data_IF_731815057961
#
_entry.id   IF_731815057961
#
_cell.length_a   1.000
_cell.length_b   1.000
_cell.length_c   1.000
_cell.angle_alpha   90.00
_cell.angle_beta   90.00
_cell.angle_gamma   90.00
#
_symmetry.space_group_name_H-M   'P 1'
#
loop_
_entity.id
_entity.type
_entity.pdbx_description
1 polymer ?
#
# COMPACT_ATOMS: atom_id res chain seq x y z
N UNK A 1 32.38 5.07 -5.23
CA UNK A 1 31.16 4.21 -6.00
C UNK A 1 29.96 4.99 -5.50
N UNK A 2 29.40 5.62 -6.45
CA UNK A 2 28.64 6.50 -7.04
C UNK A 2 27.80 6.03 -6.21
N UNK A 3 26.60 6.24 -5.17
CA UNK A 3 25.59 5.76 -4.61
C UNK A 3 24.33 6.19 -5.57
N UNK A 4 24.89 7.31 -6.02
CA UNK A 4 23.90 8.35 -6.68
C UNK A 4 23.00 7.43 -7.98
N UNK A 5 24.40 7.10 -8.84
CA UNK A 5 24.03 6.80 -10.28
C UNK A 5 23.78 5.43 -10.16
N UNK A 6 23.93 4.54 -8.94
CA UNK A 6 23.67 3.16 -8.68
C UNK A 6 21.98 3.10 -8.53
N UNK A 7 21.81 4.51 -7.91
CA UNK A 7 20.19 4.30 -7.25
C UNK A 7 19.22 4.76 -8.58
N UNK A 8 19.67 4.83 -9.33
CA UNK A 8 19.15 6.11 -10.66
C UNK A 8 19.38 5.28 -11.72
N UNK A 9 20.52 4.18 -11.90
CA UNK A 9 19.94 2.66 -12.66
C UNK A 9 18.89 1.64 -12.14
N UNK A 10 18.88 1.75 -11.02
CA UNK A 10 18.00 0.58 -10.63
C UNK A 10 16.15 1.80 -10.75
N UNK A 11 16.46 2.48 -10.48
CA UNK A 11 15.09 3.12 -10.47
C UNK A 11 14.92 2.85 -12.09
N UNK A 12 15.67 3.66 -12.70
CA UNK A 12 15.54 3.69 -14.67
C UNK A 12 15.64 1.62 -15.32
N UNK A 13 15.96 0.70 -14.37
CA UNK A 13 15.97 -0.52 -15.25
C UNK A 13 14.45 -1.26 -14.14
N UNK A 14 14.49 -0.89 -13.07
CA UNK A 14 13.15 -1.34 -12.73
C UNK A 14 11.75 -1.10 -13.17
N UNK A 15 11.54 0.97 -13.15
CA UNK A 15 10.30 1.34 -13.14
C UNK A 15 10.24 2.13 -14.14
N UNK A 16 11.04 2.05 -15.30
CA UNK A 16 11.37 2.70 -16.69
C UNK A 16 11.41 4.48 -16.85
N UNK A 17 11.15 4.72 -14.91
CA UNK A 17 11.21 6.40 -14.97
C UNK A 17 12.91 7.06 -15.32
N UNK A 18 12.40 8.17 -15.66
CA UNK A 18 13.46 9.12 -15.91
C UNK A 18 13.71 9.77 -15.05
N UNK A 19 14.58 10.54 -14.62
CA UNK A 19 14.74 12.16 -13.78
C UNK A 19 14.45 13.22 -14.54
N UNK A 20 13.91 13.51 -13.77
CA UNK A 20 13.29 15.54 -14.29
C UNK A 20 13.86 16.29 -12.93
N UNK A 21 14.55 16.93 -14.30
CA UNK A 21 15.02 18.32 -13.26
C UNK A 21 14.15 19.82 -13.86
N UNK A 22 13.44 20.18 -12.67
CA UNK A 22 12.66 21.05 -12.81
C UNK A 22 13.06 22.53 -12.41
N UNK A 23 14.52 22.66 -11.68
CA UNK A 23 14.80 23.89 -11.21
C UNK A 23 15.76 24.33 -12.06
N UNK A 24 15.98 25.39 -12.94
CA UNK A 24 16.95 26.11 -13.58
C UNK A 24 18.01 26.70 -12.24
N UNK A 25 17.71 26.94 -10.87
CA UNK A 25 18.71 26.91 -9.52
C UNK A 25 19.53 25.99 -9.30
N UNK A 26 18.73 25.11 -9.07
CA UNK A 26 19.16 24.01 -8.80
C UNK A 26 19.15 22.60 -9.74
N UNK A 27 19.74 22.46 -10.80
CA UNK A 27 19.93 21.58 -12.05
C UNK A 27 20.38 20.61 -11.54
N UNK A 28 20.88 20.14 -10.20
CA UNK A 28 21.37 18.96 -9.88
C UNK A 28 20.37 18.03 -8.93
N UNK A 29 19.64 18.84 -8.82
CA UNK A 29 18.22 17.77 -8.30
C UNK A 29 17.55 17.06 -9.41
N UNK A 30 17.31 15.84 -8.99
CA UNK A 30 16.59 15.31 -9.97
C UNK A 30 14.91 14.50 -9.00
N UNK A 31 14.10 15.10 -9.98
CA UNK A 31 12.88 14.11 -9.58
C UNK A 31 12.06 13.21 -10.44
N UNK A 32 11.62 11.83 -9.39
CA UNK A 32 11.07 10.92 -10.30
C UNK A 32 10.00 10.97 -10.25
N UNK A 33 9.13 10.74 -11.18
CA UNK A 33 7.75 10.72 -11.37
C UNK A 33 6.94 9.11 -11.75
N UNK A 34 5.82 8.85 -11.34
CA UNK A 34 4.89 7.94 -12.49
C UNK A 34 4.71 8.20 -13.73
N UNK A 35 4.38 7.51 -14.63
CA UNK A 35 4.15 8.22 -16.07
C UNK A 35 2.50 7.91 -16.03
N UNK A 36 1.82 7.73 -14.85
CA UNK A 36 0.37 7.05 -14.82
C UNK A 36 -0.12 8.76 -14.37
N UNK A 37 0.13 8.90 -13.25
CA UNK A 37 -0.29 9.91 -12.27
C UNK A 37 0.28 11.04 -11.83
N UNK A 38 2.00 11.11 -12.49
CA UNK A 38 2.54 12.36 -12.35
C UNK A 38 3.03 12.72 -10.87
N UNK A 39 2.67 11.81 -9.72
CA UNK A 39 2.75 11.70 -8.48
C UNK A 39 4.61 11.36 -8.36
N UNK A 40 5.21 12.35 -7.65
CA UNK A 40 6.46 12.39 -7.33
C UNK A 40 6.33 10.81 -6.55
N UNK A 41 7.26 9.90 -6.22
CA UNK A 41 8.01 9.11 -5.46
C UNK A 41 9.46 8.86 -4.68
N UNK A 42 10.12 9.56 -5.29
CA UNK A 42 11.69 9.85 -4.89
C UNK A 42 12.24 10.96 -5.65
N UNK A 43 13.32 11.90 -4.89
CA UNK A 43 13.38 12.64 -5.19
C UNK A 43 15.31 12.84 -4.83
N UNK A 44 16.20 13.17 -5.50
CA UNK A 44 17.81 13.71 -5.18
C UNK A 44 18.22 14.78 -5.28
N UNK A 45 18.80 15.01 -4.20
CA UNK A 45 19.10 16.32 -3.71
C UNK A 45 20.52 16.33 -3.68
N UNK A 46 21.31 17.48 -3.96
CA UNK A 46 22.77 17.79 -3.56
C UNK A 46 22.14 19.04 -1.98
N UNK A 47 22.73 18.42 -0.78
CA UNK A 47 22.15 19.42 0.14
C UNK A 47 22.92 19.63 1.28
N UNK A 48 24.10 21.17 1.49
CA UNK A 48 24.69 21.22 2.43
C UNK A 48 24.92 20.72 3.85
N UNK A 49 25.48 20.25 4.78
CA UNK A 49 25.22 19.07 5.81
C UNK A 49 24.75 19.84 7.16
N UNK A 50 24.88 21.05 7.04
CA UNK A 50 24.25 22.55 8.02
C UNK A 50 23.18 22.26 7.80
N UNK A 51 22.02 22.59 6.82
CA UNK A 51 20.91 22.45 6.38
C UNK A 51 19.96 21.01 7.29
N UNK A 52 21.01 20.07 6.80
CA UNK A 52 20.47 18.67 7.68
C UNK A 52 20.29 18.79 9.08
N UNK A 53 21.36 19.69 9.57
CA UNK A 53 21.53 19.48 10.94
C UNK A 53 22.53 18.84 11.42
N UNK A 54 23.00 18.90 10.63
CA UNK A 54 24.79 17.76 10.62
C UNK A 54 26.33 19.10 10.65
N UNK A 55 27.36 18.82 11.40
CA UNK A 55 28.05 19.41 11.43
C UNK A 55 29.18 19.47 10.40
N UNK A 56 29.08 20.49 9.54
CA UNK A 56 29.84 20.59 8.25
C UNK A 56 29.14 21.12 7.06
N UNK A 57 29.87 21.93 6.33
CA UNK A 57 29.59 22.44 5.50
C UNK A 57 30.00 21.95 3.49
N UNK A 58 29.90 20.21 4.17
CA UNK A 58 29.58 19.43 2.91
C UNK A 58 28.97 19.44 2.34
N UNK A 59 28.87 18.96 1.22
CA UNK A 59 27.83 18.91 0.25
C UNK A 59 27.46 17.32 0.50
N UNK A 60 26.15 16.75 1.02
CA UNK A 60 25.95 15.48 0.56
C UNK A 60 24.79 15.03 -0.16
N UNK A 61 24.53 14.41 -1.13
CA UNK A 61 23.71 13.64 -2.00
C UNK A 61 22.60 13.00 -1.07
N UNK A 62 21.51 13.90 -1.14
CA UNK A 62 20.30 13.01 0.13
C UNK A 62 19.04 12.73 -1.28
N UNK A 63 18.49 11.56 -0.67
CA UNK A 63 17.18 11.53 -1.33
C UNK A 63 16.12 10.92 -0.45
N UNK A 64 15.03 12.05 -0.69
CA UNK A 64 13.42 12.00 -0.35
C UNK A 64 12.88 11.02 -0.78
N UNK A 65 12.25 10.41 0.00
CA UNK A 65 10.86 9.21 -0.22
C UNK A 65 9.90 9.03 0.17
N UNK A 66 8.94 8.71 -0.17
CA UNK A 66 7.50 8.74 0.10
C UNK A 66 7.32 7.43 1.34
N UNK A 67 7.19 7.49 2.66
CA UNK A 67 6.21 6.43 3.82
C UNK A 67 4.80 6.84 4.21
N UNK A 68 3.78 6.19 3.72
CA UNK A 68 2.50 6.21 4.68
C UNK A 68 2.28 5.27 6.05
N UNK A 69 3.33 5.02 6.78
CA UNK A 69 3.39 4.28 7.59
C UNK A 69 4.05 5.27 8.74
N UNK A 70 3.43 5.31 9.48
CA UNK A 70 3.86 6.16 11.17
C UNK A 70 4.77 5.16 11.46
N UNK A 71 4.27 4.66 12.18
CA UNK A 71 5.23 3.38 12.87
C UNK A 71 6.57 3.02 12.20
N UNK A 72 6.39 2.96 11.04
CA UNK A 72 7.97 2.51 10.23
C UNK A 72 8.36 3.66 10.30
N UNK A 73 8.33 4.93 9.98
CA UNK A 73 9.14 6.07 9.95
C UNK A 73 9.36 6.53 11.33
N UNK A 74 8.96 6.25 12.33
CA UNK A 74 9.73 6.59 13.94
C UNK A 74 10.40 6.01 14.06
N UNK A 75 10.38 4.46 13.77
CA UNK A 75 11.53 3.29 13.92
C UNK A 75 13.19 4.23 12.81
N UNK A 76 12.59 4.03 11.63
CA UNK A 76 13.32 4.63 10.50
C UNK A 76 14.53 5.64 11.22
N UNK A 77 13.25 7.03 11.65
CA UNK A 77 14.19 8.00 12.06
C UNK A 77 14.93 7.97 13.35
N UNK A 78 14.87 6.69 13.93
CA UNK A 78 15.91 6.57 15.36
C UNK A 78 17.34 5.66 14.52
N UNK A 79 17.40 5.13 13.60
CA UNK A 79 18.52 4.54 12.16
C UNK A 79 19.33 5.88 12.11
N UNK A 80 20.66 5.39 12.15
CA UNK A 80 21.62 6.23 11.28
C UNK A 80 21.15 6.75 9.80
N UNK A 81 21.70 7.70 9.42
CA UNK A 81 21.61 7.59 7.86
C UNK A 81 19.82 8.60 7.45
N UNK A 82 19.02 8.49 8.60
CA UNK A 82 17.58 8.56 8.34
C UNK A 82 17.31 9.58 9.00
N UNK A 83 16.75 10.67 7.93
CA UNK A 83 16.77 12.31 9.24
C UNK A 83 15.09 12.60 8.47
N UNK A 84 14.12 13.57 8.73
CA UNK A 84 12.78 14.33 8.98
C UNK A 84 13.53 15.00 7.45
N UNK A 85 11.86 14.48 6.68
CA UNK A 85 11.71 15.22 5.25
C UNK A 85 12.84 16.57 5.42
N UNK A 86 13.49 16.58 4.05
CA UNK A 86 13.73 18.20 3.17
C UNK A 86 13.03 18.45 2.85
N UNK A 87 12.56 19.89 2.87
CA UNK A 87 11.65 20.57 2.11
C UNK A 87 10.21 20.02 2.18
N UNK A 88 10.28 18.62 2.24
CA UNK A 88 8.70 17.54 2.42
C UNK A 88 7.60 17.86 3.42
N UNK A 89 7.21 17.29 2.98
CA UNK A 89 5.90 16.86 4.03
C UNK A 89 6.50 15.88 5.26
N UNK A 90 6.93 16.85 6.26
CA UNK A 90 7.47 15.50 7.57
C UNK A 90 6.93 14.41 8.09
N UNK A 91 5.70 14.36 8.29
CA UNK A 91 4.74 13.16 8.59
C UNK A 91 4.51 12.31 7.34
N UNK A 92 5.01 12.11 5.81
CA UNK A 92 4.74 11.12 5.05
C UNK A 92 6.11 11.69 4.38
N UNK A 93 7.05 11.90 4.41
CA UNK A 93 8.26 12.01 3.87
C UNK A 93 9.25 11.58 4.90
N UNK A 94 10.84 11.02 4.23
CA UNK A 94 11.84 10.88 5.13
C UNK A 94 13.22 11.00 4.11
N UNK A 95 14.06 11.93 4.46
CA UNK A 95 15.17 11.83 4.11
C UNK A 95 16.12 10.67 4.32
N UNK A 96 16.86 10.42 3.52
CA UNK A 96 18.05 9.08 3.41
C UNK A 96 19.22 9.88 2.88
N UNK A 97 20.34 9.46 4.01
CA UNK A 97 21.94 10.03 3.51
C UNK A 97 22.22 9.11 1.75
N UNK A 98 22.94 9.54 1.62
CA UNK A 98 23.85 8.59 0.20
C UNK A 98 25.09 8.93 0.66
N UNK A 99 25.53 8.65 2.01
CA UNK A 99 27.47 8.96 2.24
C UNK A 99 27.87 7.41 2.52
N UNK A 100 26.65 6.81 2.12
CA UNK A 100 27.21 5.18 2.60
C UNK A 100 26.92 4.47 4.07
N UNK A 101 26.14 5.42 5.25
CA UNK A 101 25.74 4.70 6.29
C UNK A 101 24.67 3.56 5.85
N UNK A 102 23.57 4.06 5.09
CA UNK A 102 22.20 3.14 4.39
C UNK A 102 22.53 2.31 3.63
N UNK A 103 22.76 0.71 3.38
CA UNK A 103 22.92 0.04 2.23
C UNK A 103 21.98 0.39 1.03
N UNK A 104 22.65 -0.03 -0.43
CA UNK A 104 21.58 0.33 -1.34
C UNK A 104 20.72 -0.03 -1.76
N UNK A 105 20.67 -1.73 -0.86
CA UNK A 105 19.53 -2.64 -1.01
C UNK A 105 18.32 -1.94 -0.33
N UNK A 106 18.55 -1.27 0.88
CA UNK A 106 17.64 -1.17 2.23
C UNK A 106 17.15 0.61 1.30
N UNK A 107 17.69 1.53 0.68
CA UNK A 107 17.65 2.14 -0.31
C UNK A 107 17.04 2.02 -0.91
N UNK A 108 17.02 0.83 -2.27
CA UNK A 108 15.90 0.31 -2.87
C UNK A 108 15.20 -0.44 -2.44
N UNK A 109 14.84 -0.71 -1.82
CA UNK A 109 13.29 -1.40 -0.93
C UNK A 109 12.67 -0.10 -0.07
N UNK A 110 13.68 1.41 -0.07
CA UNK A 110 12.74 2.07 0.61
C UNK A 110 11.62 2.91 -0.73
N UNK A 111 12.65 3.08 -1.80
CA UNK A 111 12.21 3.28 -3.13
C UNK A 111 11.04 3.00 -3.39
N UNK A 112 11.14 0.99 -2.95
CA UNK A 112 9.97 0.47 -3.51
C UNK A 112 8.80 0.59 -2.92
N UNK A 113 8.92 0.77 -1.75
CA UNK A 113 7.68 0.94 -1.35
C UNK A 113 6.96 2.11 -1.27
N UNK A 114 7.74 3.61 -1.45
CA UNK A 114 7.36 4.87 -1.94
C UNK A 114 6.76 4.93 -2.89
N UNK A 115 7.34 3.85 -4.07
CA UNK A 115 6.65 3.75 -5.04
C UNK A 115 5.27 3.38 -5.20
N UNK A 116 4.95 1.85 -4.62
CA UNK A 116 3.77 1.26 -4.36
C UNK A 116 2.71 2.09 -3.82
N UNK A 117 3.09 3.15 -2.71
CA UNK A 117 2.35 3.72 -2.32
C UNK A 117 1.90 5.04 -2.82
N UNK A 118 2.92 5.45 -3.50
CA UNK A 118 2.60 6.99 -4.75
C UNK A 118 1.52 6.46 -5.99
N UNK A 119 1.47 4.78 -6.31
CA UNK A 119 1.20 4.11 -7.32
C UNK A 119 -0.51 4.77 -7.75
N UNK A 120 -0.91 4.28 -8.68
CA UNK A 120 -1.98 4.57 -9.11
C UNK A 120 -2.72 3.29 -8.50
N UNK A 121 -4.07 3.13 -8.36
CA UNK A 121 -5.23 2.10 -7.78
C UNK A 121 -4.67 0.94 -9.01
N UNK A 122 -4.82 1.46 -10.18
CA UNK A 122 -4.87 0.39 -11.57
C UNK A 122 -3.13 -0.36 -11.64
N UNK A 123 -2.18 0.19 -10.95
CA UNK A 123 -1.14 -0.64 -11.32
C UNK A 123 -0.83 -1.14 -9.34
N UNK A 124 -1.27 -0.32 -8.25
CA UNK A 124 -1.42 -1.27 -6.72
C UNK A 124 -2.01 -2.84 -7.21
N UNK A 125 -3.25 -2.89 -7.91
CA UNK A 125 -3.69 -4.16 -7.87
C UNK A 125 -2.69 -4.69 -9.03
N UNK A 126 -1.82 -4.63 -9.54
CA UNK A 126 -1.10 -5.39 -10.68
C UNK A 126 0.55 -6.14 -9.63
N UNK A 127 0.63 -4.99 -8.48
CA UNK A 127 1.51 -5.20 -7.72
C UNK A 127 1.68 -5.81 -5.91
N UNK A 128 0.03 -5.70 -6.13
CA UNK A 128 -0.39 -6.55 -4.35
C UNK A 128 -0.47 -8.09 -4.69
N UNK A 129 0.27 -8.39 -3.77
CA UNK A 129 0.09 -10.36 -3.99
C UNK A 129 -1.43 -10.47 -3.39
N UNK A 130 -1.80 -11.45 -3.61
CA UNK A 130 -3.52 -12.49 -3.72
C UNK A 130 -3.19 -12.07 -1.72
N UNK A 131 -4.88 -11.44 -1.29
CA UNK A 131 -4.77 -11.08 -0.61
C UNK A 131 -6.39 -12.26 -0.02
N UNK A 132 -6.13 -12.39 1.23
CA UNK A 132 -7.64 -13.64 2.03
C UNK A 132 -8.65 -12.46 2.38
N UNK A 133 -9.67 -12.46 1.85
CA UNK A 133 -11.06 -11.56 2.25
C UNK A 133 -12.14 -12.24 3.37
N UNK A 134 -12.54 -11.62 4.46
CA UNK A 134 -13.49 -12.46 5.06
C UNK A 134 -14.94 -11.75 4.35
N UNK A 135 -16.02 -12.28 3.79
CA UNK A 135 -17.15 -11.57 3.25
C UNK A 135 -18.15 -12.57 4.02
N UNK A 136 -18.91 -11.03 4.65
CA UNK A 136 -20.52 -12.01 5.60
C UNK A 136 -20.88 -11.83 4.35
N UNK A 137 -21.84 -13.32 4.53
CA UNK A 137 -23.05 -14.00 4.00
C UNK A 137 -24.20 -13.95 4.58
N UNK A 138 -25.38 -13.08 4.65
CA UNK A 138 -26.66 -13.99 5.88
C UNK A 138 -27.43 -14.00 4.46
N UNK A 139 -27.76 -15.70 5.61
CA UNK A 139 -28.67 -16.02 5.20
C UNK A 139 -29.83 -15.52 5.00
N UNK A 140 -30.22 -14.17 5.84
CA UNK A 140 -31.60 -13.95 5.51
C UNK A 140 -31.71 -13.12 3.93
N UNK A 141 -30.63 -12.88 3.09
CA UNK A 141 -30.46 -12.45 1.99
C UNK A 141 -29.92 -13.22 0.70
N UNK A 142 -29.41 -14.43 1.14
CA UNK A 142 -28.37 -15.02 0.34
C UNK A 142 -28.57 -16.61 0.48
N UNK A 143 -29.07 -17.39 -0.27
CA UNK A 143 -29.37 -18.63 -0.03
C UNK A 143 -27.68 -19.47 -0.08
N UNK A 144 -27.00 -19.23 1.15
CA UNK A 144 -26.02 -19.45 1.27
C UNK A 144 -25.58 -21.29 0.88
N UNK A 145 -26.46 -22.02 1.14
CA UNK A 145 -26.40 -23.75 1.44
C UNK A 145 -26.51 -24.21 0.20
N UNK A 146 -26.85 -23.83 -0.73
CA UNK A 146 -27.54 -24.72 -1.86
C UNK A 146 -26.69 -23.22 -3.18
N UNK A 147 -25.74 -22.28 -2.98
CA UNK A 147 -25.46 -21.33 -3.73
C UNK A 147 -24.40 -21.73 -4.70
N UNK A 148 -23.64 -23.08 -4.91
CA UNK A 148 -22.98 -23.91 -5.48
C UNK A 148 -23.45 -25.59 -6.02
N UNK A 149 -24.95 -25.96 -5.91
CA UNK A 149 -25.35 -26.95 -5.84
C UNK A 149 -25.43 -26.71 -7.15
N UNK A 150 -25.92 -25.93 -8.13
CA UNK A 150 -25.63 -25.51 -9.49
C UNK A 150 -25.33 -25.18 -10.68
N UNK A 151 -23.92 -24.24 -9.90
CA UNK A 151 -23.01 -23.85 -10.53
C UNK A 151 -22.00 -23.54 -9.53
N UNK A 152 -20.50 -23.65 -10.09
CA UNK A 152 -19.25 -23.97 -9.32
C UNK A 152 -18.67 -22.11 -9.33
N UNK A 153 -19.83 -21.18 -9.95
CA UNK A 153 -19.55 -19.93 -10.14
C UNK A 153 -20.65 -19.14 -9.75
N UNK A 154 -20.11 -17.82 -8.29
CA UNK A 154 -21.67 -17.39 -7.91
C UNK A 154 -20.84 -15.36 -7.94
N UNK A 155 -21.97 -14.70 -8.47
CA UNK A 155 -21.69 -13.32 -8.51
C UNK A 155 -21.85 -13.23 -7.12
N UNK A 156 -21.07 -12.00 -6.77
CA UNK A 156 -21.17 -11.39 -5.38
C UNK A 156 -21.29 -10.14 -5.34
N UNK A 157 -21.72 -9.52 -4.54
CA UNK A 157 -21.32 -7.70 -4.30
C UNK A 157 -20.08 -7.37 -4.29
N UNK A 158 -18.90 -7.09 -5.00
CA UNK A 158 -17.36 -7.11 -4.71
C UNK A 158 -17.55 -5.91 -3.74
N UNK A 159 -16.92 -5.95 -2.34
CA UNK A 159 -16.78 -4.90 -1.36
C UNK A 159 -15.45 -3.92 -2.21
N UNK A 160 -14.49 -3.31 -1.32
CA UNK A 160 -13.23 -2.38 -1.91
C UNK A 160 -12.59 -3.25 -1.70
N UNK A 161 -11.52 -3.30 -3.10
CA UNK A 161 -10.24 -3.71 -3.39
C UNK A 161 -9.82 -5.26 -3.35
N UNK A 162 -10.71 -6.08 -3.92
CA UNK A 162 -10.86 -7.42 -3.92
C UNK A 162 -10.39 -7.73 -5.78
N UNK A 163 -9.59 -8.09 -5.93
CA UNK A 163 -8.66 -8.57 -7.28
C UNK A 163 -8.68 -9.69 -7.42
N UNK A 164 -9.04 -9.90 -9.02
CA UNK A 164 -8.74 -11.25 -9.53
C UNK A 164 -7.48 -12.14 -9.18
N UNK A 165 -7.70 -13.47 -8.89
CA UNK A 165 -6.70 -14.51 -8.28
C UNK A 165 -6.64 -14.52 -6.71
N UNK A 166 -7.71 -13.09 -5.84
CA UNK A 166 -7.75 -12.99 -4.35
C UNK A 166 -8.45 -14.58 -4.12
N UNK A 167 -8.52 -14.72 -2.89
CA UNK A 167 -9.01 -15.69 -2.03
C UNK A 167 -9.91 -15.23 -1.15
N UNK A 168 -11.33 -15.88 -1.17
CA UNK A 168 -12.65 -14.91 -0.50
C UNK A 168 -13.38 -16.18 0.22
N UNK A 169 -12.77 -15.71 1.71
CA UNK A 169 -13.88 -16.55 2.58
C UNK A 169 -15.17 -16.59 2.82
N UNK A 170 -16.20 -16.86 2.97
CA UNK A 170 -17.94 -16.60 2.63
C UNK A 170 -17.77 -16.99 4.21
N UNK A 171 -18.37 -16.24 5.29
CA UNK A 171 -18.82 -15.97 6.81
C UNK A 171 -19.87 -16.08 6.63
N UNK A 172 -21.26 -17.17 7.06
CA UNK A 172 -22.46 -17.33 7.31
C UNK A 172 -22.59 -16.65 8.74
N UNK A 173 -23.53 -15.52 9.22
CA UNK A 173 -23.78 -15.32 10.74
C UNK A 173 -25.13 -16.38 10.93
N UNK A 174 -25.01 -15.69 11.98
CA UNK A 174 -26.07 -16.57 12.76
C UNK A 174 -27.49 -16.86 12.20
N UNK A 175 -28.03 -18.19 12.67
CA UNK A 175 -27.13 -19.14 13.68
C UNK A 175 -26.45 -20.28 13.18
N UNK A 176 -25.39 -20.25 12.17
CA UNK A 176 -24.77 -20.79 11.23
C UNK A 176 -23.36 -20.50 11.74
N UNK A 177 -22.95 -19.03 12.25
CA UNK A 177 -21.65 -18.39 12.79
C UNK A 177 -20.16 -19.47 12.00
N UNK A 178 -20.29 -19.89 10.98
CA UNK A 178 -19.42 -20.68 10.34
C UNK A 178 -18.93 -19.81 9.13
N UNK A 179 -17.74 -19.95 8.50
CA UNK A 179 -17.17 -19.97 7.18
C UNK A 179 -17.66 -21.29 6.22
N UNK A 180 -18.75 -21.01 5.20
CA UNK A 180 -18.97 -22.10 4.17
C UNK A 180 -18.17 -22.21 3.14
N UNK A 181 -17.67 -21.54 2.68
CA UNK A 181 -16.95 -21.43 0.81
C UNK A 181 -15.64 -20.82 1.07
N UNK A 182 -14.66 -21.35 0.61
CA UNK A 182 -13.17 -20.73 0.22
C UNK A 182 -13.90 -20.53 -1.52
N UNK A 183 -13.58 -19.63 -1.97
CA UNK A 183 -13.58 -19.20 -3.03
C UNK A 183 -12.66 -18.65 -3.55
N UNK A 184 -12.23 -18.27 -5.13
CA UNK A 184 -11.37 -17.43 -5.66
C UNK A 184 -12.01 -16.72 -6.45
N UNK A 185 -11.31 -15.38 -6.31
CA UNK A 185 -11.95 -14.56 -7.12
C UNK A 185 -11.36 -14.95 -9.14
N UNK A 186 -12.64 -15.04 -9.87
CA UNK A 186 -12.32 -15.28 -11.32
C UNK A 186 -12.44 -13.77 -12.07
N UNK A 187 -13.52 -13.07 -11.75
CA UNK A 187 -13.54 -11.94 -12.68
C UNK A 187 -13.70 -10.70 -11.70
N UNK A 188 -13.63 -9.09 -11.84
CA UNK A 188 -13.63 -8.13 -10.87
C UNK A 188 -14.03 -6.87 -11.65
N UNK A 189 -14.96 -5.74 -11.14
CA UNK A 189 -15.42 -4.70 -11.45
C UNK A 189 -16.91 -5.07 -12.63
N UNK A 190 -17.70 -6.24 -12.22
CA UNK A 190 -18.80 -6.67 -13.07
C UNK A 190 -20.08 -5.70 -13.04
N UNK A 191 -20.81 -5.05 -14.10
CA UNK A 191 -21.82 -4.28 -13.42
C UNK A 191 -22.94 -4.60 -12.81
N UNK A 192 -23.06 -3.85 -11.81
CA UNK A 192 -23.86 -4.38 -11.03
C UNK A 192 -25.62 -3.11 -10.80
N UNK A 193 -26.48 -3.17 -10.30
CA UNK A 193 -27.55 -2.47 -10.37
C UNK A 193 -27.83 -2.67 -8.79
N UNK A 194 -27.71 -1.95 -7.77
CA UNK A 194 -27.84 -2.27 -6.26
C UNK A 194 -28.83 -0.62 -5.70
N UNK A 195 -30.09 -1.75 -5.37
CA UNK A 195 -30.34 -0.57 -4.23
C UNK A 195 -30.25 -0.79 -2.79
N UNK A 196 -30.48 0.02 -2.03
CA UNK A 196 -29.77 -0.25 -0.77
C UNK A 196 -31.30 0.02 0.41
N UNK A 197 -30.81 -1.06 0.97
CA UNK A 197 -31.42 -1.26 2.14
C UNK A 197 -31.12 -1.27 3.49
N UNK A 198 -30.96 0.43 4.32
CA UNK A 198 -29.94 0.52 5.27
C UNK A 198 -29.81 -0.79 6.59
N UNK A 199 -28.35 -1.15 7.11
CA UNK A 199 -28.02 -1.98 8.08
C UNK A 199 -27.38 -0.91 8.62
N UNK A 200 -27.30 -0.21 9.80
CA UNK A 200 -26.69 0.73 11.00
C UNK A 200 -25.56 0.02 11.64
N UNK A 201 -25.45 -1.06 12.11
CA UNK A 201 -24.54 -1.81 13.47
C UNK A 201 -24.51 -2.76 12.56
N UNK A 202 -23.48 -2.95 11.41
CA UNK A 202 -22.84 -4.43 11.08
C UNK A 202 -21.31 -4.86 11.85
N UNK A 203 -20.38 -3.18 12.15
CA UNK A 203 -19.22 -3.75 12.35
C UNK A 203 -19.09 -4.49 13.85
N UNK A 204 -19.92 -4.12 14.77
CA UNK A 204 -20.00 -4.31 15.71
C UNK A 204 -20.06 -5.88 16.55
N UNK A 205 -21.48 -6.33 15.30
CA UNK A 205 -21.20 -8.00 15.14
C UNK A 205 -20.20 -8.71 14.99
N UNK A 206 -19.19 -8.37 13.60
CA UNK A 206 -18.13 -8.83 13.18
C UNK A 206 -17.28 -9.32 14.72
N UNK A 207 -16.94 -8.03 15.21
CA UNK A 207 -15.99 -8.25 15.74
C UNK A 207 -15.90 -9.13 16.70
N UNK A 208 -17.12 -8.55 17.09
CA UNK A 208 -17.57 -10.01 18.76
C UNK A 208 -17.54 -11.31 18.28
N UNK A 209 -17.98 -11.41 17.17
CA UNK A 209 -17.90 -12.82 16.30
C UNK A 209 -16.82 -13.86 16.06
N UNK A 210 -15.94 -12.51 15.49
CA UNK A 210 -14.98 -13.20 14.67
C UNK A 210 -13.15 -13.32 15.61
N UNK A 211 -13.54 -12.74 16.54
CA UNK A 211 -12.30 -13.10 18.16
C UNK A 211 -11.77 -14.47 18.31
N UNK A 212 -13.20 -15.04 17.94
CA UNK A 212 -12.90 -16.35 18.44
C UNK A 212 -12.52 -17.57 17.42
N UNK A 213 -12.57 -17.18 16.64
CA UNK A 213 -12.03 -18.30 15.35
C UNK A 213 -10.62 -17.32 14.63
N UNK A 214 -10.43 -16.29 14.71
CA UNK A 214 -9.57 -15.66 13.82
C UNK A 214 -8.39 -14.83 14.40
N UNK A 215 -7.21 -14.53 14.80
CA UNK A 215 -6.36 -14.01 15.15
C UNK A 215 -5.13 -13.07 13.94
N UNK A 216 -5.82 -11.86 13.92
CA UNK A 216 -4.91 -11.36 12.77
C UNK A 216 -5.91 -10.10 12.25
N UNK A 217 -5.68 -9.69 11.28
CA UNK A 217 -6.19 -8.44 10.05
C UNK A 217 -7.26 -8.72 9.52
N UNK A 218 -8.44 -8.52 9.57
CA UNK A 218 -9.51 -8.66 9.25
C UNK A 218 -10.41 -7.69 8.69
N UNK A 219 -10.44 -7.55 6.90
CA UNK A 219 -10.77 -6.60 6.15
C UNK A 219 -12.44 -6.90 5.56
N UNK A 220 -12.84 -5.67 5.96
CA UNK A 220 -14.40 -5.78 5.70
C UNK A 220 -14.58 -5.41 4.22
N UNK A 221 -15.28 -5.85 3.05
CA UNK A 221 -15.60 -5.61 2.12
C UNK A 221 -16.28 -4.27 1.90
N UNK A 222 -17.43 -4.12 2.68
CA UNK A 222 -17.90 -3.35 2.45
C UNK A 222 -17.88 -1.70 2.96
N UNK A 223 -17.05 -1.70 3.95
CA UNK A 223 -16.48 -0.30 4.83
C UNK A 223 -15.09 0.25 4.92
N UNK A 224 -14.02 -0.41 4.42
CA UNK A 224 -12.87 -0.40 4.44
C UNK A 224 -11.89 -0.59 5.06
N UNK A 225 -12.71 -0.81 6.17
CA UNK A 225 -12.10 -1.25 7.82
C UNK A 225 -11.39 -1.97 7.95
N UNK A 226 -10.01 -2.50 8.67
CA UNK A 226 -9.64 -3.28 9.30
C UNK A 226 -10.00 -3.91 10.48
N UNK A 227 -10.39 -4.38 10.41
CA UNK A 227 -10.70 -5.41 11.77
C UNK A 227 -9.24 -6.41 13.14
N UNK A 228 -8.31 -5.62 13.51
CA UNK A 228 -7.60 -6.73 14.18
C UNK A 228 -8.44 -7.38 15.47
N UNK A 229 -8.45 -8.68 15.18
CA UNK A 229 -9.20 -10.07 15.83
C UNK A 229 -7.99 -10.25 16.67
#
# INVERSE_FOLDING_TARGET
>A
MDLREDVEKYIKKKYKASPEYLWKRYPDYAVFRHEDNRKWFAIIMDVDADKLGLPGTERIDIIDVKIDDLMLRDILLQQEGFLPAYHMNKGSWITILLDGTVKVDEICNMIDASFLDTASRKKKDKFCQAKEWLVPANPKYYDIEHAFDETDEIDWKQGARIIKGDTVFMYVGAPVSAIFYKCKVTEVDIPYEYEDKNLSDRAKLYKEEGTQYYHGNLYVPDDLESIEL
#
